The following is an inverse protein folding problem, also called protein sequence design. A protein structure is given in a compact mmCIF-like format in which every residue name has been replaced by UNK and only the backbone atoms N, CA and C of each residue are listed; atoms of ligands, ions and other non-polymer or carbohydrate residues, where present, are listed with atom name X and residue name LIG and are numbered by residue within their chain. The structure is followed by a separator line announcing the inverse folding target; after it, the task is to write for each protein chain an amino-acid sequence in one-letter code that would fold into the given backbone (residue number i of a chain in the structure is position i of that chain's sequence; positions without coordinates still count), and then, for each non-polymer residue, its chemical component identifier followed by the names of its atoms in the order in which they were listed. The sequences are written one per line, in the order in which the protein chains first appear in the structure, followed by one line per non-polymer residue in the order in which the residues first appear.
data_IF_451637359783
#
_entry.id   IF_451637359783
#
_cell.length_a   1.000
_cell.length_b   1.000
_cell.length_c   1.000
_cell.angle_alpha   90.00
_cell.angle_beta   90.00
_cell.angle_gamma   90.00
#
_symmetry.space_group_name_H-M   'P 1'
#
loop_
_entity.id
_entity.type
_entity.pdbx_description
1 polymer ?
#
# COMPACT_ATOMS: atom_id res chain seq x y z
N UNK A 1 22.95 7.67 -115.61
CA UNK A 1 22.81 9.06 -114.79
C UNK A 1 21.47 9.29 -114.26
N UNK A 2 21.04 8.84 -112.75
CA UNK A 2 19.86 8.99 -112.37
C UNK A 2 19.86 10.20 -111.74
N UNK A 3 19.50 11.55 -112.26
CA UNK A 3 19.65 12.83 -111.24
C UNK A 3 18.79 12.07 -109.90
N UNK A 4 18.78 12.71 -109.20
CA UNK A 4 18.41 13.06 -107.53
C UNK A 4 17.67 14.11 -107.24
N UNK A 5 16.84 13.91 -107.40
CA UNK A 5 15.39 15.26 -106.86
C UNK A 5 15.50 15.42 -105.49
N UNK A 6 16.47 16.86 -104.89
CA UNK A 6 16.57 16.78 -103.49
C UNK A 6 14.77 17.72 -103.42
N UNK A 7 13.75 16.96 -102.75
CA UNK A 7 12.81 17.08 -101.55
C UNK A 7 13.17 17.98 -101.06
N UNK A 8 13.09 19.74 -101.32
CA UNK A 8 12.83 20.84 -99.90
C UNK A 8 11.64 20.52 -99.73
N UNK A 9 11.13 20.49 -98.36
CA UNK A 9 10.29 20.88 -97.77
C UNK A 9 10.35 21.85 -97.40
N UNK A 10 9.29 23.08 -97.47
CA UNK A 10 9.04 24.45 -97.03
C UNK A 10 8.38 24.61 -95.76
N UNK A 11 8.61 24.91 -94.56
CA UNK A 11 7.44 24.53 -93.83
C UNK A 11 6.36 25.95 -93.95
N UNK A 12 5.02 25.81 -93.80
CA UNK A 12 4.31 27.04 -93.99
C UNK A 12 4.37 27.85 -92.93
N UNK A 13 3.46 29.15 -93.23
CA UNK A 13 3.52 30.15 -92.15
C UNK A 13 3.19 29.52 -90.93
N UNK A 14 2.34 28.68 -90.90
CA UNK A 14 1.76 28.19 -89.27
C UNK A 14 1.88 27.24 -89.25
N UNK A 15 2.83 26.47 -89.71
CA UNK A 15 4.40 25.49 -88.95
C UNK A 15 5.44 26.35 -88.62
N UNK A 16 5.65 27.17 -89.00
CA UNK A 16 6.61 27.68 -88.52
C UNK A 16 6.24 28.72 -87.23
N UNK A 17 5.08 29.35 -87.13
CA UNK A 17 4.54 30.21 -85.98
C UNK A 17 4.46 29.01 -84.97
N UNK A 18 3.87 27.46 -85.21
CA UNK A 18 3.76 26.69 -84.51
C UNK A 18 4.81 26.25 -83.44
N UNK A 19 5.71 26.09 -84.32
CA UNK A 19 6.96 25.53 -84.03
C UNK A 19 7.88 27.13 -82.83
N UNK A 20 7.63 27.86 -83.15
CA UNK A 20 7.70 29.28 -82.53
C UNK A 20 7.34 28.93 -81.09
N UNK A 21 5.92 28.71 -81.24
CA UNK A 21 5.19 28.80 -79.75
C UNK A 21 5.38 27.23 -79.23
N UNK A 22 5.40 26.26 -79.35
CA UNK A 22 6.47 25.36 -79.18
C UNK A 22 7.61 25.38 -78.32
N UNK A 23 8.68 25.83 -79.57
CA UNK A 23 9.98 26.55 -78.79
C UNK A 23 10.24 27.08 -77.49
N UNK A 24 9.38 27.83 -77.53
CA UNK A 24 9.14 29.34 -76.60
C UNK A 24 8.39 28.13 -75.14
N UNK A 25 7.80 27.66 -75.19
CA UNK A 25 6.63 26.76 -74.19
C UNK A 25 7.77 25.98 -73.95
N UNK A 26 8.83 25.09 -74.32
CA UNK A 26 9.87 24.17 -74.15
C UNK A 26 11.21 25.15 -73.69
N UNK A 27 11.46 26.23 -74.01
CA UNK A 27 12.07 27.17 -73.19
C UNK A 27 11.61 27.83 -72.20
N UNK A 28 10.40 28.04 -71.76
CA UNK A 28 9.85 28.38 -70.41
C UNK A 28 10.00 27.16 -69.32
N UNK A 29 9.42 25.99 -70.07
CA UNK A 29 9.36 24.28 -69.17
C UNK A 29 10.50 24.32 -68.66
N UNK A 30 11.50 24.43 -69.46
CA UNK A 30 13.05 24.32 -69.19
C UNK A 30 13.44 25.29 -68.14
N UNK A 31 13.83 26.64 -68.38
CA UNK A 31 13.58 27.59 -67.47
C UNK A 31 13.02 27.73 -65.85
N UNK A 32 11.62 27.19 -66.10
CA UNK A 32 11.14 26.45 -64.92
C UNK A 32 11.53 25.30 -63.76
N UNK A 33 12.07 24.38 -64.87
CA UNK A 33 12.62 23.33 -64.21
C UNK A 33 14.05 23.56 -63.64
N UNK A 34 15.09 24.11 -64.72
CA UNK A 34 16.20 24.61 -63.91
C UNK A 34 16.35 25.75 -62.79
N UNK A 35 15.04 26.94 -62.57
CA UNK A 35 14.75 27.24 -61.81
C UNK A 35 14.64 26.29 -60.55
N UNK A 36 13.49 25.70 -59.90
CA UNK A 36 13.41 24.60 -59.51
C UNK A 36 14.72 23.86 -58.66
N UNK A 37 15.28 23.62 -60.04
CA UNK A 37 16.44 22.40 -59.76
C UNK A 37 17.82 23.09 -59.06
N UNK A 38 17.67 24.42 -59.68
CA UNK A 38 18.97 25.09 -58.37
C UNK A 38 18.49 25.34 -57.22
N UNK A 39 16.93 25.73 -57.07
CA UNK A 39 16.72 25.59 -55.52
C UNK A 39 17.18 24.15 -54.47
N UNK A 40 16.53 23.71 -55.01
CA UNK A 40 16.48 22.38 -54.29
C UNK A 40 18.17 21.58 -54.04
N UNK A 41 18.42 21.58 -55.26
CA UNK A 41 19.97 21.44 -55.48
C UNK A 41 20.80 21.20 -53.96
N UNK A 42 20.83 22.15 -53.05
CA UNK A 42 21.10 22.03 -52.06
C UNK A 42 20.96 20.95 -50.89
N UNK A 43 19.87 20.75 -50.93
CA UNK A 43 18.81 19.86 -50.42
C UNK A 43 18.71 18.20 -50.69
N UNK A 44 20.02 17.88 -51.87
CA UNK A 44 20.18 16.33 -51.84
C UNK A 44 21.36 16.16 -50.80
N UNK A 45 21.77 17.43 -50.02
CA UNK A 45 22.93 16.78 -48.95
C UNK A 45 22.76 17.66 -47.93
N UNK A 46 22.04 18.65 -47.62
CA UNK A 46 21.52 19.32 -46.57
C UNK A 46 20.41 18.44 -46.43
N UNK A 47 19.62 19.52 -44.76
CA UNK A 47 18.61 18.79 -44.09
C UNK A 47 17.52 20.23 -44.67
N UNK A 48 16.52 19.58 -44.94
CA UNK A 48 15.18 20.65 -45.20
C UNK A 48 14.98 21.63 -44.64
N UNK A 49 14.62 22.78 -45.28
CA UNK A 49 13.54 24.24 -44.07
C UNK A 49 12.76 23.46 -43.14
N UNK A 50 12.68 24.21 -42.12
CA UNK A 50 11.53 24.08 -41.01
C UNK A 50 11.76 22.43 -40.66
N UNK A 51 12.67 22.04 -40.34
CA UNK A 51 12.75 20.68 -39.82
C UNK A 51 13.44 20.38 -38.35
N UNK A 52 13.02 19.97 -37.49
CA UNK A 52 13.22 19.76 -35.90
C UNK A 52 13.58 18.50 -36.05
N UNK A 53 14.23 18.49 -34.85
CA UNK A 53 14.20 16.88 -33.83
C UNK A 53 13.67 17.46 -32.57
N UNK A 54 12.94 16.69 -32.03
CA UNK A 54 12.08 17.62 -31.01
C UNK A 54 11.93 19.06 -31.14
N UNK A 55 12.09 19.69 -29.99
CA UNK A 55 12.44 21.07 -29.90
C UNK A 55 13.66 21.84 -30.52
N UNK A 56 14.79 21.23 -31.09
CA UNK A 56 15.82 21.23 -31.81
C UNK A 56 15.55 21.80 -33.12
N UNK A 57 16.03 22.75 -33.87
CA UNK A 57 16.13 23.11 -34.53
C UNK A 57 17.33 22.88 -35.95
N UNK A 58 17.18 21.91 -37.15
CA UNK A 58 17.99 21.01 -37.60
C UNK A 58 18.38 21.36 -38.92
N UNK A 59 17.34 22.68 -39.29
CA UNK A 59 17.27 23.00 -40.83
C UNK A 59 18.27 23.58 -41.17
N UNK A 60 18.70 23.33 -42.71
CA UNK A 60 19.97 23.19 -43.56
C UNK A 60 21.46 22.87 -43.15
N UNK A 61 21.31 22.28 -42.10
CA UNK A 61 22.52 21.43 -41.68
C UNK A 61 23.02 20.18 -42.61
N UNK A 62 23.95 20.10 -43.19
CA UNK A 62 24.85 19.23 -44.18
C UNK A 62 24.17 17.78 -43.20
N UNK A 63 24.63 16.89 -44.13
CA UNK A 63 24.37 15.28 -43.94
C UNK A 63 25.48 14.78 -43.04
N UNK A 64 26.92 15.32 -43.29
CA UNK A 64 27.66 14.80 -42.87
C UNK A 64 28.12 15.67 -41.77
N UNK A 65 27.37 16.69 -41.26
CA UNK A 65 27.46 17.43 -39.96
C UNK A 65 26.48 16.80 -38.91
N UNK A 66 25.44 16.31 -39.29
CA UNK A 66 23.98 16.28 -38.53
C UNK A 66 24.63 15.48 -36.81
N UNK A 67 25.81 14.70 -37.38
CA UNK A 67 26.41 13.61 -36.23
C UNK A 67 27.14 14.64 -35.52
N UNK A 68 27.67 15.58 -35.46
CA UNK A 68 28.08 16.51 -34.59
C UNK A 68 26.89 17.30 -34.21
N UNK A 69 26.14 17.82 -35.09
CA UNK A 69 25.24 18.78 -34.40
C UNK A 69 23.85 17.93 -33.49
N UNK A 70 23.78 16.70 -33.72
CA UNK A 70 22.96 15.62 -32.88
C UNK A 70 23.87 15.48 -31.27
N UNK A 71 25.45 15.33 -31.37
CA UNK A 71 26.04 15.18 -30.68
C UNK A 71 26.23 16.78 -29.78
N UNK A 72 25.96 17.68 -30.07
CA UNK A 72 25.74 18.96 -29.05
C UNK A 72 24.40 19.09 -28.50
N UNK A 73 23.43 18.64 -28.96
CA UNK A 73 22.29 18.32 -28.50
C UNK A 73 22.03 16.99 -27.40
N UNK A 74 22.78 15.91 -27.94
CA UNK A 74 22.48 15.04 -26.90
C UNK A 74 22.53 15.16 -25.60
N UNK A 75 23.43 15.96 -24.47
CA UNK A 75 23.19 16.68 -23.31
C UNK A 75 22.36 16.71 -22.80
N UNK A 76 21.57 18.12 -23.35
CA UNK A 76 20.33 18.62 -22.58
C UNK A 76 19.32 17.43 -23.50
N UNK A 77 19.38 16.76 -24.27
CA UNK A 77 17.99 15.85 -24.90
C UNK A 77 18.15 14.60 -23.36
N UNK A 78 19.47 14.03 -22.76
CA UNK A 78 19.32 13.28 -21.58
C UNK A 78 19.41 13.65 -20.52
N UNK A 79 19.13 15.20 -20.15
CA UNK A 79 19.23 15.48 -18.83
C UNK A 79 17.30 16.24 -18.86
N UNK A 80 16.56 16.01 -20.06
CA UNK A 80 15.02 15.74 -19.84
C UNK A 80 14.80 15.08 -19.01
N UNK A 81 13.56 15.27 -18.36
CA UNK A 81 13.17 14.62 -17.22
C UNK A 81 11.21 13.85 -17.88
N UNK A 82 11.16 12.53 -17.40
CA UNK A 82 10.11 11.99 -17.58
C UNK A 82 9.48 11.13 -15.88
N UNK A 83 8.42 11.45 -16.20
CA UNK A 83 7.76 11.60 -14.56
C UNK A 83 6.73 10.13 -14.84
N UNK A 84 7.73 9.18 -13.49
CA UNK A 84 6.99 7.80 -13.30
C UNK A 84 5.91 7.86 -12.62
N UNK A 85 4.51 7.70 -12.61
CA UNK A 85 3.60 7.30 -11.34
C UNK A 85 4.09 5.72 -10.80
N UNK A 86 3.70 6.26 -9.62
CA UNK A 86 4.08 4.44 -9.03
C UNK A 86 3.62 4.72 -7.44
N UNK A 87 2.12 4.18 -6.97
CA UNK A 87 1.73 3.61 -5.83
C UNK A 87 1.04 5.12 -5.58
N UNK A 88 0.82 5.73 -6.77
CA UNK A 88 0.23 7.28 -6.75
C UNK A 88 1.02 8.00 -6.08
N UNK A 89 2.24 7.87 -6.11
CA UNK A 89 3.53 8.69 -5.79
C UNK A 89 3.97 9.17 -7.03
N UNK A 90 4.64 10.39 -7.22
CA UNK A 90 5.59 11.14 -8.36
C UNK A 90 7.05 11.14 -8.32
N UNK A 91 7.63 10.11 -8.97
CA UNK A 91 8.55 10.13 -9.10
C UNK A 91 9.50 10.93 -10.37
N UNK A 92 10.15 11.54 -10.56
CA UNK A 92 10.72 12.68 -11.73
C UNK A 92 12.48 12.08 -11.84
N UNK A 93 12.88 11.42 -13.18
CA UNK A 93 14.43 11.03 -13.66
C UNK A 93 14.35 11.52 -15.02
N UNK A 94 15.60 12.17 -15.00
CA UNK A 94 16.31 12.24 -16.34
C UNK A 94 16.44 11.16 -17.48
N UNK A 95 16.37 10.85 -18.56
CA UNK A 95 16.72 10.36 -19.27
C UNK A 95 18.14 9.44 -19.23
N UNK A 96 19.06 10.29 -18.90
CA UNK A 96 20.61 9.71 -18.24
C UNK A 96 20.29 8.89 -17.28
N UNK A 97 19.22 9.15 -16.00
CA UNK A 97 19.12 8.37 -14.73
C UNK A 97 18.59 6.96 -14.92
N UNK A 98 17.80 6.93 -16.31
CA UNK A 98 17.34 5.79 -16.99
C UNK A 98 18.15 5.05 -17.62
N UNK A 99 19.58 5.10 -18.18
CA UNK A 99 20.38 4.84 -18.63
C UNK A 99 20.22 4.69 -19.71
N UNK A 100 19.44 5.67 -20.50
CA UNK A 100 18.87 5.90 -21.86
C UNK A 100 20.43 6.68 -22.82
N UNK A 101 20.60 6.40 -24.11
CA UNK A 101 21.25 6.85 -24.61
C UNK A 101 20.74 7.46 -26.04
N UNK A 102 21.21 8.74 -26.82
CA UNK A 102 20.76 9.30 -27.71
C UNK A 102 21.03 8.49 -29.28
N UNK A 103 20.26 7.37 -29.80
CA UNK A 103 20.71 6.71 -31.52
C UNK A 103 20.61 7.45 -31.63
N UNK A 104 21.51 8.42 -32.36
CA UNK A 104 22.32 8.97 -33.21
C UNK A 104 22.08 8.60 -34.58
N UNK A 105 22.61 7.51 -34.89
CA UNK A 105 22.71 6.57 -36.19
C UNK A 105 21.18 6.13 -36.53
N UNK A 106 20.12 6.03 -35.68
CA UNK A 106 18.98 5.58 -36.43
C UNK A 106 18.41 7.01 -36.47
N UNK A 107 18.23 8.01 -35.72
CA UNK A 107 17.65 9.48 -36.26
C UNK A 107 18.52 10.16 -37.60
N UNK A 108 19.47 10.15 -37.88
CA UNK A 108 20.48 10.54 -38.85
C UNK A 108 19.74 9.27 -40.56
N UNK A 109 19.25 8.15 -39.72
CA UNK A 109 18.94 7.21 -41.07
C UNK A 109 17.10 7.81 -41.22
N UNK A 110 16.79 7.99 -40.29
CA UNK A 110 15.43 8.48 -40.37
C UNK A 110 15.08 9.82 -41.11
N UNK A 111 15.70 10.61 -40.79
CA UNK A 111 16.02 12.02 -41.51
C UNK A 111 16.71 11.99 -42.82
N UNK A 112 17.49 11.19 -43.42
CA UNK A 112 18.27 11.01 -44.43
C UNK A 112 17.43 10.30 -45.74
N UNK A 113 16.42 9.08 -44.69
CA UNK A 113 15.96 8.31 -45.90
C UNK A 113 14.19 8.64 -46.18
N UNK A 114 14.27 9.83 -45.21
CA UNK A 114 12.51 10.72 -45.02
C UNK A 114 12.73 11.53 -46.12
N UNK A 115 13.87 12.32 -46.45
CA UNK A 115 14.56 12.96 -47.53
C UNK A 115 14.79 12.37 -48.97
N UNK A 116 15.43 11.51 -48.41
CA UNK A 116 15.70 10.68 -50.16
C UNK A 116 14.48 9.99 -50.65
N UNK A 117 13.48 10.03 -49.63
CA UNK A 117 12.32 9.06 -50.60
C UNK A 117 11.38 9.37 -50.86
N UNK A 118 12.23 11.56 -51.25
CA UNK A 118 10.70 12.49 -51.82
C UNK A 118 11.29 12.27 -53.28
N UNK A 119 10.62 12.90 -54.07
CA UNK A 119 10.55 12.95 -55.49
C UNK A 119 11.14 14.44 -55.61
N UNK A 120 11.42 14.83 -57.02
CA UNK A 120 12.25 16.03 -57.30
C UNK A 120 11.63 17.03 -57.04
N UNK A 121 9.56 17.08 -57.27
CA UNK A 121 8.29 17.46 -57.33
C UNK A 121 8.07 17.64 -55.93
N UNK A 122 8.04 16.75 -55.36
CA UNK A 122 7.86 16.45 -53.26
C UNK A 122 8.81 17.45 -52.67
N UNK A 123 9.95 17.43 -53.20
CA UNK A 123 11.24 17.68 -52.54
C UNK A 123 11.18 19.61 -52.81
N UNK A 124 10.62 19.98 -53.90
CA UNK A 124 10.88 21.64 -54.20
C UNK A 124 9.40 21.76 -53.71
N UNK A 125 7.83 21.14 -53.48
CA UNK A 125 7.33 21.24 -52.72
C UNK A 125 7.13 21.60 -51.51
N UNK A 126 7.76 20.55 -50.41
CA UNK A 126 8.31 20.62 -48.98
C UNK A 126 9.01 21.86 -48.81
N UNK A 127 10.06 22.78 -50.11
CA UNK A 127 11.07 23.24 -49.34
C UNK A 127 9.97 24.84 -49.71
N UNK A 128 9.21 25.04 -50.89
CA UNK A 128 8.13 25.85 -51.10
C UNK A 128 7.22 26.41 -50.10
N UNK A 129 6.45 25.33 -49.69
CA UNK A 129 5.30 25.34 -48.76
C UNK A 129 5.79 25.13 -47.14
N UNK A 130 7.14 25.41 -46.95
CA UNK A 130 7.87 25.34 -45.63
C UNK A 130 7.58 24.21 -44.62
N UNK A 131 6.73 23.04 -44.98
CA UNK A 131 6.11 21.81 -44.02
C UNK A 131 6.91 21.82 -43.23
N UNK A 132 6.48 21.90 -41.60
CA UNK A 132 7.06 21.32 -40.75
C UNK A 132 7.38 20.00 -40.73
N UNK A 133 8.54 19.55 -40.84
CA UNK A 133 8.78 18.48 -40.75
C UNK A 133 9.65 18.10 -39.22
N UNK A 134 8.80 17.33 -38.27
CA UNK A 134 9.61 17.03 -37.00
C UNK A 134 9.56 15.83 -36.48
N UNK A 135 11.31 15.05 -36.47
CA UNK A 135 11.66 14.29 -35.74
C UNK A 135 11.45 13.88 -34.15
N UNK A 136 11.60 12.71 -33.89
CA UNK A 136 11.36 12.41 -32.03
C UNK A 136 12.51 11.98 -32.05
N UNK A 137 12.81 12.02 -30.92
CA UNK A 137 13.99 11.60 -30.63
C UNK A 137 14.33 9.70 -30.23
N UNK A 138 15.37 9.41 -30.47
CA UNK A 138 15.06 7.88 -30.39
C UNK A 138 16.30 7.51 -29.58
N UNK A 139 16.14 6.64 -28.80
CA UNK A 139 17.05 5.90 -28.02
C UNK A 139 17.30 4.60 -27.55
N UNK A 140 18.65 3.85 -27.28
CA UNK A 140 19.45 3.32 -27.13
C UNK A 140 18.52 3.00 -25.73
N UNK A 141 18.56 1.67 -24.90
CA UNK A 141 18.75 0.98 -23.67
C UNK A 141 19.51 -0.36 -23.79
N UNK A 142 19.93 -0.32 -22.64
CA UNK A 142 20.50 -1.77 -22.32
C UNK A 142 19.34 -2.40 -20.62
N UNK A 143 18.39 -3.19 -21.42
CA UNK A 143 17.14 -3.87 -20.71
C UNK A 143 17.27 -4.43 -19.16
N UNK A 144 19.07 -5.15 -19.38
CA UNK A 144 19.36 -5.30 -17.76
C UNK A 144 19.53 -4.01 -16.60
N UNK A 145 20.26 -3.20 -17.75
CA UNK A 145 20.33 -1.48 -17.20
C UNK A 145 18.70 -1.31 -16.40
N UNK A 146 17.74 -1.17 -17.17
CA UNK A 146 16.93 -0.97 -16.93
C UNK A 146 16.01 -1.46 -15.50
N UNK A 147 16.10 -3.00 -15.81
CA UNK A 147 15.48 -3.93 -14.74
C UNK A 147 15.99 -3.41 -13.82
N UNK A 148 17.61 -3.35 -13.74
CA UNK A 148 18.39 -3.28 -11.91
C UNK A 148 17.85 -1.27 -11.58
N UNK A 149 17.49 -0.74 -12.57
CA UNK A 149 17.02 0.60 -12.29
C UNK A 149 15.72 0.83 -11.21
N UNK A 150 14.51 -0.28 -12.24
CA UNK A 150 13.43 -0.66 -11.81
C UNK A 150 13.22 -1.23 -10.18
N UNK A 151 14.70 -2.16 -10.04
CA UNK A 151 15.11 -3.09 -8.69
C UNK A 151 15.25 -2.28 -7.92
N UNK A 152 16.06 -0.95 -8.23
CA UNK A 152 16.44 0.09 -7.10
C UNK A 152 14.96 1.15 -6.82
N UNK A 153 14.26 1.28 -7.93
CA UNK A 153 12.86 2.09 -7.03
C UNK A 153 12.09 1.25 -6.17
N UNK A 154 11.73 -0.07 -6.82
CA UNK A 154 11.17 -0.53 -5.82
C UNK A 154 11.53 -1.26 -4.62
N UNK A 155 12.62 -0.85 -4.32
CA UNK A 155 13.04 -0.74 -2.59
C UNK A 155 12.61 0.44 -2.07
N UNK A 156 11.84 1.51 -2.73
CA UNK A 156 11.67 3.17 -2.25
C UNK A 156 10.19 2.74 -2.24
N UNK A 157 9.79 2.28 -3.36
CA UNK A 157 7.82 2.34 -3.40
C UNK A 157 7.69 1.09 -2.66
N UNK A 158 8.28 0.43 -2.47
CA UNK A 158 7.29 -1.15 -1.66
C UNK A 158 6.92 -1.07 -0.51
N UNK A 159 5.76 -1.17 -0.06
CA UNK A 159 5.37 -0.86 1.33
C UNK A 159 5.09 -2.28 1.90
N UNK A 160 5.58 -2.66 3.05
CA UNK A 160 5.02 -4.06 3.46
C UNK A 160 3.56 -3.53 4.30
N UNK A 161 2.88 -4.72 3.92
CA UNK A 161 1.44 -4.42 4.72
C UNK A 161 1.60 -4.42 6.33
N UNK A 162 0.76 -3.68 6.99
CA UNK A 162 0.45 -3.97 8.43
C UNK A 162 -1.21 -4.19 8.49
N UNK A 163 -1.69 -5.16 9.00
CA UNK A 163 -2.76 -5.23 9.54
C UNK A 163 -3.22 -3.94 10.31
N UNK A 164 -4.20 -3.62 10.96
CA UNK A 164 -5.15 -3.02 11.83
C UNK A 164 -4.99 -3.31 12.86
N UNK A 165 -4.58 -2.95 14.79
CA UNK A 165 -3.81 -3.43 15.86
C UNK A 165 -4.60 -2.44 16.99
N UNK A 166 -5.00 -2.86 18.02
CA UNK A 166 -4.80 -1.96 19.21
C UNK A 166 -3.61 -1.46 19.51
N UNK A 167 -3.45 -0.34 19.92
CA UNK A 167 -2.08 -0.26 20.75
C UNK A 167 -2.66 0.96 21.97
N UNK A 168 -1.78 1.11 23.10
CA UNK A 168 -1.35 1.48 24.36
C UNK A 168 -0.76 2.24 24.33
N UNK A 169 -0.98 3.79 24.59
CA UNK A 169 0.13 4.79 25.06
C UNK A 169 0.72 4.82 25.96
N UNK A 170 1.31 5.42 26.58
CA UNK A 170 2.24 5.85 27.78
C UNK A 170 1.55 5.82 28.97
N UNK A 171 0.04 6.99 28.68
CA UNK A 171 -0.70 6.77 29.88
C UNK A 171 -1.47 5.70 29.89
N UNK A 172 -1.72 4.64 29.08
CA UNK A 172 -2.67 3.73 28.90
C UNK A 172 -3.99 4.00 28.33
N UNK A 173 -3.77 4.81 27.65
CA UNK A 173 -5.04 4.94 26.44
C UNK A 173 -5.30 4.05 25.45
N UNK A 174 -6.58 3.35 25.00
CA UNK A 174 -6.36 2.58 24.36
C UNK A 174 -6.62 3.11 23.33
N UNK A 175 -6.06 2.86 21.42
CA UNK A 175 -6.61 3.42 20.54
C UNK A 175 -6.45 1.81 19.27
N UNK A 176 -7.47 2.50 18.12
CA UNK A 176 -7.06 1.45 17.12
C UNK A 176 -6.22 2.01 16.54
N UNK A 177 -4.95 1.61 15.96
CA UNK A 177 -4.39 1.95 14.48
C UNK A 177 -4.69 1.52 13.34
N UNK A 178 -5.23 2.09 11.96
CA UNK A 178 -5.62 1.13 11.20
C UNK A 178 -3.96 1.11 10.07
N UNK A 179 -5.04 -0.64 9.24
CA UNK A 179 -3.82 -0.51 8.71
C UNK A 179 -3.33 0.01 7.69
N UNK A 180 -2.48 -0.35 7.10
CA UNK A 180 -1.42 0.15 6.04
C UNK A 180 -1.74 -1.28 4.81
N UNK A 181 -1.91 -0.60 3.62
CA UNK A 181 -2.04 -1.25 2.66
C UNK A 181 -0.72 -1.77 1.94
N UNK A 182 -0.30 -2.95 2.14
CA UNK A 182 1.31 -3.43 1.01
C UNK A 182 1.13 -3.33 -0.49
N UNK A 183 1.93 -2.59 -0.90
CA UNK A 183 2.27 -2.51 -2.08
C UNK A 183 3.78 -3.21 -2.41
N UNK A 184 3.32 -3.91 -3.77
CA UNK A 184 4.99 -4.07 -4.58
C UNK A 184 4.58 -3.98 -5.86
N UNK A 185 6.07 -3.29 -6.27
CA UNK A 185 5.62 -3.01 -7.91
C UNK A 185 6.33 -4.04 -8.55
N UNK A 186 5.75 -4.65 -9.64
CA UNK A 186 5.77 -5.43 -10.95
C UNK A 186 7.34 -5.17 -12.02
N UNK A 187 8.11 -5.71 -11.49
CA UNK A 187 9.63 -4.98 -12.39
C UNK A 187 9.12 -5.66 -14.00
N UNK A 188 8.83 -6.55 -14.06
CA UNK A 188 8.81 -7.25 -15.70
C UNK A 188 7.72 -6.30 -16.03
N UNK A 189 6.54 -5.74 -16.01
CA UNK A 189 5.22 -5.83 -16.51
C UNK A 189 5.71 -4.08 -16.63
N UNK A 190 6.37 -3.22 -15.41
CA UNK A 190 6.82 -1.70 -15.79
C UNK A 190 8.26 -1.53 -16.82
N UNK A 191 8.92 -2.29 -16.31
CA UNK A 191 9.77 -3.04 -17.74
C UNK A 191 9.44 -2.91 -19.11
N UNK A 192 8.28 -3.62 -19.14
CA UNK A 192 7.58 -3.24 -20.88
C UNK A 192 6.92 -2.62 -20.76
N UNK A 193 6.22 -1.75 -20.15
CA UNK A 193 5.13 -0.19 -20.02
C UNK A 193 6.74 0.79 -20.22
N UNK A 194 7.73 0.88 -20.12
CA UNK A 194 8.73 1.67 -19.99
C UNK A 194 9.45 2.00 -21.43
N UNK A 195 9.57 0.11 -21.78
CA UNK A 195 9.99 0.32 -23.51
C UNK A 195 9.45 0.77 -24.45
N UNK A 196 7.79 0.07 -23.98
CA UNK A 196 6.45 0.85 -25.15
C UNK A 196 6.80 2.38 -25.48
N UNK A 197 6.71 3.23 -24.06
CA UNK A 197 6.72 4.47 -23.46
C UNK A 197 8.11 5.50 -24.17
N UNK A 198 8.85 4.27 -24.34
CA UNK A 198 10.21 4.94 -25.29
C UNK A 198 10.61 5.28 -26.64
N UNK A 199 9.67 4.57 -26.96
CA UNK A 199 9.36 4.23 -28.53
C UNK A 199 8.40 5.97 -29.15
N UNK A 200 7.07 6.58 -27.81
CA UNK A 200 6.77 8.10 -28.12
C UNK A 200 7.35 8.99 -27.20
N UNK A 201 8.21 9.13 -26.91
CA UNK A 201 8.66 9.85 -25.85
C UNK A 201 8.47 11.48 -26.35
N UNK A 202 7.58 12.04 -25.48
CA UNK A 202 7.75 13.33 -25.22
C UNK A 202 7.89 14.16 -24.10
N UNK A 203 8.89 15.54 -24.48
CA UNK A 203 9.44 15.91 -23.18
C UNK A 203 8.26 16.24 -22.40
N UNK A 204 8.31 15.88 -21.06
CA UNK A 204 7.25 15.67 -19.82
C UNK A 204 5.99 14.51 -19.90
N UNK A 205 6.36 13.48 -20.62
CA UNK A 205 5.92 12.48 -20.56
C UNK A 205 5.84 11.59 -19.19
N UNK A 206 4.28 11.36 -18.51
CA UNK A 206 4.06 10.62 -17.52
C UNK A 206 3.92 9.38 -17.75
N UNK A 207 4.51 8.20 -17.18
CA UNK A 207 4.60 6.65 -17.49
C UNK A 207 3.90 6.16 -15.80
N UNK A 208 3.04 5.43 -15.76
CA UNK A 208 2.13 4.84 -14.97
C UNK A 208 2.90 2.96 -15.11
N UNK A 209 3.61 3.26 -13.78
CA UNK A 209 4.39 1.66 -13.61
C UNK A 209 3.21 0.91 -12.73
N UNK A 210 3.22 -0.48 -12.71
CA UNK A 210 1.99 -1.48 -12.31
C UNK A 210 2.73 -2.04 -10.98
N UNK A 211 2.03 -2.19 -9.89
CA UNK A 211 2.29 -3.34 -9.19
C UNK A 211 0.91 -4.04 -8.21
N UNK A 212 1.10 -4.74 -7.18
CA UNK A 212 0.15 -5.68 -6.66
C UNK A 212 0.01 -4.64 -5.81
N UNK A 213 -1.11 -4.61 -4.96
CA UNK A 213 -1.76 -3.80 -3.76
C UNK A 213 -2.00 -5.30 -2.82
N UNK A 214 -1.62 -5.15 -1.53
CA UNK A 214 -2.58 -6.03 -0.24
C UNK A 214 -2.79 -5.82 0.49
N UNK A 215 -3.91 -5.63 0.47
CA UNK A 215 -5.17 -4.83 1.32
C UNK A 215 -4.63 -5.26 2.82
N UNK A 216 -4.94 -4.66 3.61
CA UNK A 216 -4.76 -4.50 5.09
C UNK A 216 -6.01 -4.91 5.72
N UNK A 217 -5.96 -5.62 6.50
CA UNK A 217 -7.78 -5.99 7.56
C UNK A 217 -7.67 -4.86 8.27
N UNK A 218 -8.64 -4.13 8.52
CA UNK A 218 -9.05 -3.03 9.19
C UNK A 218 -10.82 -3.84 9.30
N UNK A 219 -11.03 -3.73 10.78
CA UNK A 219 -12.00 -3.58 11.27
C UNK A 219 -12.70 -2.47 12.08
N UNK A 220 -13.69 -2.47 11.17
CA UNK A 220 -14.01 -0.98 12.16
C UNK A 220 -15.13 -0.71 13.11
N UNK A 221 -15.57 -1.64 13.65
CA UNK A 221 -15.82 -1.82 14.81
C UNK A 221 -14.83 -1.80 16.16
N UNK A 222 -13.68 -2.00 15.77
CA UNK A 222 -12.59 -1.79 16.91
C UNK A 222 -12.22 -0.72 17.26
N UNK A 223 -12.76 0.89 15.98
CA UNK A 223 -12.67 2.03 15.90
C UNK A 223 -13.46 2.59 17.32
N UNK A 224 -14.31 1.80 17.48
CA UNK A 224 -15.43 2.00 18.49
C UNK A 224 -14.73 2.25 20.32
N UNK A 225 -13.48 1.22 20.26
CA UNK A 225 -13.12 0.47 21.52
C UNK A 225 -12.30 1.37 22.10
N UNK A 226 -12.56 2.58 22.55
CA UNK A 226 -11.80 3.58 23.13
C UNK A 226 -12.08 4.16 24.93
N UNK A 227 -12.98 3.29 25.02
CA UNK A 227 -13.30 3.46 26.62
C UNK A 227 -13.45 2.58 27.79
N UNK A 228 -12.56 2.49 28.72
CA UNK A 228 -12.20 1.96 29.60
C UNK A 228 -13.93 1.42 30.34
N UNK A 229 -14.41 0.36 30.16
CA UNK A 229 -15.49 0.27 30.91
C UNK A 229 -15.84 -0.32 32.47
N UNK A 230 -14.91 -1.14 32.44
CA UNK A 230 -14.56 -2.00 34.11
C UNK A 230 -13.31 -2.17 34.14
N UNK A 231 -12.83 -2.25 35.25
CA UNK A 231 -11.29 -2.33 35.65
C UNK A 231 -11.73 -3.57 37.19
N UNK A 232 -10.70 -4.40 36.83
CA UNK A 232 -10.59 -4.88 38.90
C UNK A 232 -9.16 -5.31 39.31
N UNK A 233 -8.55 -5.40 39.60
CA UNK A 233 -7.51 -5.71 40.36
C UNK A 233 -7.27 -6.61 41.66
N UNK A 234 -6.64 -7.51 41.54
CA UNK A 234 -5.43 -8.29 42.87
C UNK A 234 -4.21 -8.15 43.18
N UNK A 235 -3.66 -8.32 44.58
CA UNK A 235 -2.97 -8.14 44.87
C UNK A 235 -2.10 -9.41 44.94
N UNK A 236 -0.83 -9.72 44.90
CA UNK A 236 0.10 -10.80 44.57
C UNK A 236 1.45 -10.39 45.33
N UNK A 237 2.27 -11.51 45.73
CA UNK A 237 3.85 -11.20 46.52
C UNK A 237 4.25 -11.40 45.07
N UNK A 238 5.25 -10.54 44.30
CA UNK A 238 5.51 -10.35 43.06
C UNK A 238 7.42 -11.56 43.23
N UNK A 239 7.64 -11.70 44.10
CA UNK A 239 9.01 -12.33 43.97
C UNK A 239 9.12 -13.80 44.37
N UNK A 240 8.18 -14.74 44.00
CA UNK A 240 7.99 -15.84 44.08
C UNK A 240 7.39 -16.73 42.91
N UNK A 241 8.07 -17.73 42.78
CA UNK A 241 7.75 -18.94 41.33
C UNK A 241 6.28 -18.84 41.04
N UNK A 242 5.40 -18.41 42.22
CA UNK A 242 3.96 -18.51 41.70
C UNK A 242 3.58 -16.68 40.52
N UNK A 243 4.11 -15.96 41.27
CA UNK A 243 4.09 -14.46 40.41
C UNK A 243 4.28 -14.98 38.96
N UNK A 244 5.25 -15.89 38.43
CA UNK A 244 5.40 -16.01 36.92
C UNK A 244 3.97 -16.61 36.54
N UNK A 245 3.39 -17.68 37.04
CA UNK A 245 2.12 -18.04 36.66
C UNK A 245 0.88 -17.15 36.14
N UNK A 246 1.10 -16.16 37.27
CA UNK A 246 0.01 -15.36 37.08
C UNK A 246 0.25 -14.34 36.10
N UNK A 247 1.58 -13.55 36.00
CA UNK A 247 2.26 -12.89 34.84
C UNK A 247 2.13 -13.67 33.67
N UNK A 248 2.25 -15.11 32.99
CA UNK A 248 1.80 -15.54 32.18
C UNK A 248 0.42 -15.82 31.73
N UNK A 249 -0.83 -16.05 32.77
CA UNK A 249 -1.95 -16.04 32.22
C UNK A 249 -2.39 -14.86 31.88
N UNK A 250 -2.21 -13.58 32.69
CA UNK A 250 -2.24 -12.22 31.97
C UNK A 250 -1.85 -12.49 30.34
N UNK A 251 -0.61 -12.43 30.24
CA UNK A 251 -0.03 -12.34 29.27
C UNK A 251 -0.59 -12.96 27.79
N UNK A 252 -1.49 -14.52 28.32
CA UNK A 252 -2.14 -14.71 27.40
C UNK A 252 -3.47 -14.46 27.30
N UNK A 253 -4.08 -14.06 28.19
CA UNK A 253 -5.50 -13.44 27.96
C UNK A 253 -5.41 -11.91 27.29
N UNK A 254 -3.89 -11.05 27.82
CA UNK A 254 -4.44 -9.41 27.30
C UNK A 254 -3.75 -9.01 25.56
N UNK A 255 -4.47 -8.42 24.89
CA UNK A 255 -5.01 -8.37 23.94
C UNK A 255 -6.28 -9.18 23.43
N UNK A 256 -7.08 -10.09 24.07
CA UNK A 256 -8.20 -10.73 23.32
C UNK A 256 -9.27 -9.86 23.22
N UNK A 257 -9.66 -9.96 22.24
CA UNK A 257 -10.94 -9.62 21.45
C UNK A 257 -12.06 -10.70 21.65
N UNK A 258 -13.47 -9.52 22.01
CA UNK A 258 -14.41 -10.46 22.49
C UNK A 258 -15.74 -10.12 21.58
N UNK A 259 -15.83 -10.37 20.32
CA UNK A 259 -17.15 -9.69 19.85
C UNK A 259 -18.26 -9.60 20.46
N UNK A 260 -19.53 -9.05 19.88
CA UNK A 260 -20.62 -8.58 20.46
C UNK A 260 -21.79 -10.57 20.50
N UNK A 261 -22.06 -10.72 21.31
CA UNK A 261 -22.97 -11.96 21.57
C UNK A 261 -21.74 -13.06 21.49
N UNK A 262 -20.59 -13.08 21.85
CA UNK A 262 -19.62 -13.80 21.65
C UNK A 262 -19.06 -14.87 23.65
N UNK A 263 -18.63 -15.65 23.77
CA UNK A 263 -18.24 -16.02 24.79
C UNK A 263 -16.51 -16.00 25.01
N UNK A 264 -16.65 -15.43 26.32
CA UNK A 264 -14.82 -15.72 26.36
C UNK A 264 -14.76 -16.98 27.21
N UNK A 265 -14.07 -17.17 27.27
CA UNK A 265 -13.26 -18.80 27.56
C UNK A 265 -12.15 -18.56 28.27
N UNK A 266 -11.60 -18.80 29.58
CA UNK A 266 -10.61 -18.14 30.10
C UNK A 266 -9.61 -19.42 29.71
N UNK A 267 -10.11 -21.18 29.77
CA UNK A 267 -9.42 -22.11 29.47
C UNK A 267 -8.97 -21.70 27.70
N UNK A 268 -9.93 -21.36 26.77
CA UNK A 268 -9.72 -21.28 25.53
C UNK A 268 -8.02 -20.16 25.51
N UNK A 269 -8.00 -19.23 26.50
CA UNK A 269 -6.68 -18.23 26.06
C UNK A 269 -5.40 -18.08 26.74
N UNK A 270 -6.10 -19.03 28.15
CA UNK A 270 -4.73 -19.06 29.22
C UNK A 270 -4.60 -20.40 29.61
N UNK A 271 -5.09 -21.78 29.41
CA UNK A 271 -4.87 -22.96 29.23
C UNK A 271 -4.41 -23.44 27.91
N UNK A 272 -3.98 -24.89 28.30
CA UNK A 272 -3.88 -25.96 29.83
C UNK A 272 -2.71 -24.87 30.36
N UNK A 273 -3.35 -25.20 31.64
CA UNK A 273 -1.97 -24.29 32.64
C UNK A 273 -0.49 -25.24 32.97
N UNK A 274 -0.30 -26.07 31.88
CA UNK A 274 0.93 -26.65 32.06
C UNK A 274 1.93 -26.80 30.43
N UNK A 275 1.54 -25.41 29.52
CA UNK A 275 1.88 -24.96 28.74
C UNK A 275 3.02 -23.89 28.50
N UNK A 276 3.60 -23.79 27.25
CA UNK A 276 4.94 -23.04 27.52
C UNK A 276 5.02 -21.69 28.15
N UNK A 277 6.14 -21.67 29.26
CA UNK A 277 5.65 -20.36 30.47
C UNK A 277 5.38 -20.52 32.11
N UNK A 278 4.62 -21.51 31.94
CA UNK A 278 4.20 -21.48 33.47
C UNK A 278 4.97 -22.47 34.29
N UNK A 279 5.15 -22.83 35.50
CA UNK A 279 6.17 -23.16 36.50
C UNK A 279 5.34 -23.46 37.39
N UNK A 280 6.18 -24.76 37.96
CA UNK A 280 6.07 -25.24 39.32
C UNK A 280 5.77 -24.71 40.30
N UNK A 281 5.03 -24.50 40.96
CA UNK A 281 4.81 -23.65 42.17
C UNK A 281 3.99 -24.57 43.19
N UNK A 282 4.84 -24.88 44.67
CA UNK A 282 4.60 -26.69 45.42
C UNK A 282 4.38 -27.84 44.08
N UNK A 283 3.19 -28.60 44.25
CA UNK A 283 3.10 -29.77 43.63
C UNK A 283 2.52 -29.23 42.07
N UNK A 284 1.95 -28.28 41.79
CA UNK A 284 1.12 -28.01 40.49
C UNK A 284 2.12 -27.12 39.54
N UNK A 285 1.92 -27.80 38.17
CA UNK A 285 2.12 -26.32 37.20
C UNK A 285 1.29 -25.52 37.40
N UNK A 286 1.47 -24.13 36.74
CA UNK A 286 0.59 -23.29 36.68
C UNK A 286 -0.52 -22.66 37.97
N UNK A 287 0.13 -23.52 39.32
CA UNK A 287 -0.65 -22.87 40.10
C UNK A 287 -0.50 -21.76 40.95
N UNK A 288 -1.80 -20.97 40.97
CA UNK A 288 -2.10 -19.28 41.39
C UNK A 288 -2.79 -19.01 40.37
N UNK A 289 -3.21 -19.17 38.93
CA UNK A 289 -3.64 -18.55 38.05
C UNK A 289 -5.26 -18.59 38.09
N UNK A 290 -5.74 -19.47 39.24
CA UNK A 290 -7.35 -18.95 39.61
C UNK A 290 -7.05 -17.67 39.87
N UNK A 291 -6.30 -16.85 40.71
CA UNK A 291 -6.20 -15.12 40.87
C UNK A 291 -6.75 -14.62 39.55
N UNK A 292 -5.87 -15.00 38.27
CA UNK A 292 -6.39 -14.23 37.43
C UNK A 292 -7.86 -14.14 36.65
N UNK A 293 -8.28 -15.45 36.80
CA UNK A 293 -9.95 -16.09 36.59
C UNK A 293 -10.43 -15.20 37.17
N UNK A 294 -10.46 -14.91 38.39
CA UNK A 294 -10.63 -14.51 39.77
C UNK A 294 -10.77 -12.73 39.57
N UNK A 295 -9.69 -12.22 38.95
CA UNK A 295 -9.72 -10.99 38.19
C UNK A 295 -10.38 -11.04 37.30
N UNK A 296 -10.23 -11.16 36.32
CA UNK A 296 -11.46 -11.46 35.42
C UNK A 296 -12.84 -11.50 35.02
N UNK A 297 -13.17 -12.49 36.42
CA UNK A 297 -14.41 -12.38 37.17
C UNK A 297 -15.13 -10.72 37.38
N UNK A 298 -14.50 -11.07 38.57
CA UNK A 298 -14.64 -9.47 38.64
C UNK A 298 -15.32 -7.90 38.54
N UNK A 299 -13.47 -8.39 37.11
CA UNK A 299 -14.06 -7.17 36.27
C UNK A 299 -15.67 -7.12 34.86
N UNK A 300 -15.92 -8.79 34.74
CA UNK A 300 -16.87 -8.95 33.79
C UNK A 300 -18.17 -8.17 34.68
N UNK A 301 -18.29 -8.47 36.06
CA UNK A 301 -19.22 -8.59 37.41
C UNK A 301 -19.27 -7.00 36.85
N UNK A 302 -18.43 -6.08 37.37
CA UNK A 302 -18.25 -4.56 37.40
C UNK A 302 -19.02 -4.35 35.77
N UNK A 303 -18.48 -4.59 34.59
CA UNK A 303 -19.05 -4.53 33.51
C UNK A 303 -20.49 -4.99 33.21
N UNK A 304 -21.07 -5.52 34.01
CA UNK A 304 -22.62 -5.79 33.72
C UNK A 304 -22.56 -6.82 32.58
N UNK A 305 -21.45 -7.58 32.63
CA UNK A 305 -21.36 -8.92 31.67
C UNK A 305 -21.98 -10.34 32.09
N UNK A 306 -22.69 -10.75 31.20
CA UNK A 306 -23.55 -12.70 31.91
C UNK A 306 -22.25 -13.65 32.01
N UNK A 307 -22.55 -14.17 33.33
CA UNK A 307 -21.62 -15.12 33.82
C UNK A 307 -22.25 -16.46 32.97
N UNK A 308 -20.96 -17.05 31.90
CA UNK A 308 -21.97 -18.12 31.45
C UNK A 308 -21.35 -19.22 32.65
N UNK A 309 -19.99 -19.61 33.11
CA UNK A 309 -19.71 -20.54 33.66
C UNK A 309 -18.54 -20.10 34.87
N UNK A 310 -18.41 -20.46 36.17
CA UNK A 310 -18.12 -19.82 37.43
C UNK A 310 -18.29 -20.97 38.28
N UNK A 311 -16.64 -21.92 38.55
CA UNK A 311 -16.67 -22.37 39.51
C UNK A 311 -15.74 -21.51 41.18
N UNK A 312 -16.37 -21.41 42.50
CA UNK A 312 -15.91 -21.36 43.69
C UNK A 312 -15.10 -22.34 43.86
N UNK A 313 -13.74 -21.68 44.69
CA UNK A 313 -12.86 -22.70 45.57
C UNK A 313 -12.93 -23.38 46.28
N UNK A 314 -12.59 -24.52 47.07
CA UNK A 314 -12.63 -25.25 48.07
C UNK A 314 -12.65 -24.73 49.24
N UNK A 315 -11.64 -23.64 49.40
CA UNK A 315 -11.46 -22.60 50.43
C UNK A 315 -11.71 -21.38 50.05
N UNK A 316 -12.16 -20.23 50.84
CA UNK A 316 -12.16 -19.04 50.44
C UNK A 316 -10.54 -18.43 50.44
N UNK A 317 -10.65 -17.81 48.84
CA UNK A 317 -9.91 -16.91 48.85
C UNK A 317 -8.97 -15.70 49.20
N UNK A 318 -7.85 -15.36 49.85
CA UNK A 318 -7.26 -14.47 50.60
C UNK A 318 -7.72 -12.75 49.90
N UNK A 319 -7.67 -13.09 48.40
CA UNK A 319 -7.21 -11.75 47.43
C UNK A 319 -8.65 -11.14 47.08
N UNK A 320 -9.70 -12.02 47.93
CA UNK A 320 -11.21 -11.03 47.38
C UNK A 320 -12.12 -11.40 48.35
N UNK A 321 -13.25 -10.72 48.49
CA UNK A 321 -14.34 -11.12 49.12
C UNK A 321 -14.43 -12.50 49.10
N UNK A 322 -15.47 -12.90 49.89
CA UNK A 322 -15.76 -14.56 49.92
C UNK A 322 -17.25 -14.41 48.85
N UNK A 323 -17.40 -15.76 47.72
CA UNK A 323 -18.04 -15.90 46.97
C UNK A 323 -17.94 -15.29 45.61
N UNK A 324 -16.61 -14.02 45.63
CA UNK A 324 -15.97 -13.22 44.48
C UNK A 324 -14.95 -13.70 43.76
N UNK A 325 -14.82 -15.32 44.10
CA UNK A 325 -13.55 -15.82 44.05
C UNK A 325 -13.96 -16.84 42.17
N UNK A 326 -13.14 -16.91 41.39
CA UNK A 326 -13.37 -18.02 40.41
C UNK A 326 -11.94 -19.13 39.97
N UNK A 327 -12.52 -20.70 40.12
CA UNK A 327 -11.55 -21.77 39.78
C UNK A 327 -11.58 -22.11 38.28
N UNK A 328 -9.95 -22.12 38.06
CA UNK A 328 -9.76 -22.93 36.99
C UNK A 328 -9.06 -23.73 37.17
N UNK A 329 -8.71 -25.07 36.60
CA UNK A 329 -7.96 -26.23 35.91
C UNK A 329 -8.21 -26.93 35.27
N UNK A 330 -7.16 -27.86 34.96
CA UNK A 330 -6.63 -28.40 33.62
C UNK A 330 -6.11 -30.20 34.69
N UNK A 331 -6.92 -30.77 33.56
CA UNK A 331 -6.60 -32.12 34.26
C UNK A 331 -6.04 -32.98 33.10
N UNK A 332 -5.25 -33.91 33.44
CA UNK A 332 -4.72 -34.78 32.41
C UNK A 332 -5.56 -35.84 31.49
N UNK A 333 -6.69 -36.14 32.08
CA UNK A 333 -8.05 -36.60 31.07
C UNK A 333 -8.66 -35.27 30.17
N UNK A 334 -8.16 -34.43 30.19
CA UNK A 334 -8.48 -33.72 29.07
C UNK A 334 -9.64 -32.71 29.95
N UNK A 335 -10.61 -33.50 31.02
CA UNK A 335 -11.35 -32.42 31.37
C UNK A 335 -10.86 -31.03 32.00
N UNK A 336 -11.62 -30.14 32.06
CA UNK A 336 -10.88 -28.94 32.70
C UNK A 336 -12.44 -27.94 33.28
N UNK A 337 -11.63 -26.91 34.19
CA UNK A 337 -12.55 -26.18 34.76
C UNK A 337 -12.77 -25.25 34.49
N UNK A 338 -13.52 -24.06 33.96
CA UNK A 338 -13.39 -23.38 33.22
C UNK A 338 -14.30 -21.98 33.48
N UNK A 339 -13.48 -20.44 33.49
CA UNK A 339 -14.48 -19.01 33.64
C UNK A 339 -14.57 -19.24 32.53
N UNK A 340 -16.20 -18.33 32.33
CA UNK A 340 -16.53 -17.42 31.26
C UNK A 340 -17.50 -17.11 31.68
N UNK A 341 -17.47 -15.90 30.62
CA UNK A 341 -18.47 -14.80 30.46
C UNK A 341 -19.04 -14.67 28.76
N UNK A 342 -20.08 -13.77 28.56
CA UNK A 342 -20.40 -13.45 27.64
C UNK A 342 -20.45 -11.87 27.41
N UNK A 343 -20.31 -11.25 25.89
CA UNK A 343 -20.27 -10.13 26.13
C UNK A 343 -21.54 -9.88 25.35
N UNK A 344 -22.32 -9.08 26.03
CA UNK A 344 -23.78 -8.93 25.74
C UNK A 344 -23.59 -7.17 25.58
N UNK A 345 -22.53 -6.45 25.23
CA UNK A 345 -23.03 -5.32 24.58
C UNK A 345 -23.05 -5.68 23.45
N UNK A 346 -23.35 -4.23 22.59
CA UNK A 346 -23.50 -4.37 21.12
C UNK A 346 -22.01 -3.90 20.47
N UNK A 347 -20.96 -3.46 21.20
CA UNK A 347 -19.48 -3.99 20.74
C UNK A 347 -18.81 -4.39 21.14
N UNK A 348 -17.34 -4.52 20.37
CA UNK A 348 -16.27 -5.02 21.10
C UNK A 348 -15.50 -4.94 22.09
N UNK A 349 -15.34 -6.22 23.13
CA UNK A 349 -14.84 -5.97 24.52
C UNK A 349 -13.17 -6.31 24.00
N UNK A 350 -12.10 -5.09 24.23
CA UNK A 350 -10.83 -5.62 24.34
C UNK A 350 -10.57 -5.65 26.19
N UNK A 351 -9.35 -6.78 26.27
CA UNK A 351 -9.15 -7.03 27.18
C UNK A 351 -7.34 -6.90 27.77
N UNK A 352 -7.60 -5.64 27.73
CA UNK A 352 -5.94 -5.28 29.11
C UNK A 352 -5.46 -5.88 29.74
N UNK A 353 -4.86 -6.75 30.32
CA UNK A 353 -4.25 -7.27 31.30
C UNK A 353 -2.77 -7.55 32.03
N UNK A 354 -2.45 -6.89 33.07
CA UNK A 354 -1.18 -5.84 33.01
C UNK A 354 -0.58 -6.55 34.47
N UNK A 355 0.73 -6.10 34.68
CA UNK A 355 1.24 -5.74 36.29
C UNK A 355 1.38 -4.97 36.41
N UNK A 356 1.28 -4.35 38.05
CA UNK A 356 2.67 -3.62 38.20
C UNK A 356 2.67 -3.52 39.45
N UNK A 357 3.80 -3.67 40.03
CA UNK A 357 4.51 -3.48 41.11
C UNK A 357 3.74 -5.51 41.22
N UNK A 358 3.53 -5.41 42.58
CA UNK A 358 2.76 -6.63 42.71
C UNK A 358 0.99 -6.51 42.88
N UNK A 359 0.17 -5.96 41.62
CA UNK A 359 -0.75 -6.03 41.63
C UNK A 359 -0.84 -6.90 39.78
N UNK A 360 -1.99 -7.47 39.89
CA UNK A 360 -2.40 -8.01 38.33
C UNK A 360 -3.56 -7.34 38.07
N UNK A 361 -3.95 -6.38 36.82
CA UNK A 361 -4.96 -5.77 36.65
C UNK A 361 -5.77 -6.49 36.02
N UNK A 362 -6.77 -6.45 35.34
CA UNK A 362 -7.42 -6.19 34.44
C UNK A 362 -8.50 -5.70 34.08
N UNK A 363 -8.54 -4.67 32.72
CA UNK A 363 -8.94 -3.92 32.30
C UNK A 363 -9.99 -4.03 30.82
N UNK A 364 -10.77 -3.50 31.11
CA UNK A 364 -12.17 -4.10 29.98
C UNK A 364 -12.18 -2.75 28.99
N UNK A 365 -11.83 -2.79 27.87
CA UNK A 365 -12.57 -1.39 27.11
C UNK A 365 -13.15 -1.96 26.03
N UNK A 366 -13.86 -0.94 25.87
CA UNK A 366 -15.17 -1.45 24.85
C UNK A 366 -15.77 0.40 24.21
N UNK A 367 -17.01 0.73 24.03
CA UNK A 367 -17.44 1.96 23.36
C UNK A 367 -18.24 2.92 25.20
N UNK A 368 -17.60 3.30 25.06
CA UNK A 368 -18.17 4.96 25.99
C UNK A 368 -19.82 4.32 26.19
N UNK A 369 -20.51 4.10 25.13
CA UNK A 369 -22.15 3.60 25.51
C UNK A 369 -22.96 2.46 25.38
N UNK A 370 -21.48 1.27 25.84
CA UNK A 370 -21.87 -0.37 25.90
C UNK A 370 -22.14 -0.55 27.05
N UNK A 371 -22.41 -0.09 28.16
CA UNK A 371 -22.84 0.07 29.16
C UNK A 371 -24.14 0.84 29.06
N UNK A 372 -24.92 1.59 28.62
CA UNK A 372 -25.69 2.08 28.22
C UNK A 372 -25.97 3.38 29.81
N UNK A 373 -24.81 3.77 30.11
CA UNK A 373 -24.68 4.75 31.39
C UNK A 373 -25.07 4.36 32.54
N UNK A 374 -24.94 2.69 32.81
CA UNK A 374 -25.10 1.90 34.11
C UNK A 374 -23.75 1.30 34.36
N UNK A 375 -23.61 1.63 35.70
CA UNK A 375 -22.43 1.37 36.60
C UNK A 375 -22.91 0.52 37.25
N UNK A 376 -21.84 -0.71 38.21
CA UNK A 376 -21.85 -1.65 39.10
C UNK A 376 -21.27 -1.88 39.83
N UNK A 377 -22.00 -2.47 41.23
CA UNK A 377 -20.55 -2.50 42.15
C UNK A 377 -21.18 -4.21 43.06
N UNK A 378 -20.50 -4.98 43.41
CA UNK A 378 -20.34 -6.36 43.99
C UNK A 378 -20.42 -6.26 45.50
N UNK A 379 -21.66 -6.88 46.10
CA UNK A 379 -21.46 -6.72 47.63
C UNK A 379 -21.25 -8.10 48.03
N UNK A 380 -20.72 -8.68 49.02
CA UNK A 380 -20.71 -10.26 49.41
C UNK A 380 -21.13 -9.79 50.94
N UNK A 381 -21.87 -10.90 51.50
CA UNK A 381 -22.60 -10.99 52.59
C UNK A 381 -22.33 -12.45 53.27
N UNK A 382 -21.54 -12.47 54.34
CA UNK A 382 -21.29 -13.59 55.37
C UNK A 382 -22.50 -14.47 55.70
N UNK A 383 -22.76 -15.35 55.46
CA UNK A 383 -24.06 -16.06 56.05
C UNK A 383 -23.45 -17.66 56.82
N UNK A 384 -23.53 -17.61 57.73
CA UNK A 384 -22.83 -18.22 59.01
C UNK A 384 -21.22 -18.83 58.63
N UNK A 385 -20.55 -19.72 59.21
CA UNK A 385 -19.27 -19.66 58.91
C UNK A 385 -18.36 -19.46 58.01
N UNK A 386 -19.00 -20.21 56.75
CA UNK A 386 -18.74 -20.59 55.49
C UNK A 386 -19.14 -20.47 54.17
N UNK A 387 -20.37 -19.67 54.31
CA UNK A 387 -21.31 -19.24 53.63
C UNK A 387 -21.24 -17.93 52.83
N UNK A 388 -21.08 -17.55 51.92
CA UNK A 388 -21.02 -16.08 50.74
C UNK A 388 -22.59 -15.91 49.79
N UNK A 389 -23.42 -14.83 50.47
CA UNK A 389 -24.34 -14.76 49.25
C UNK A 389 -23.53 -13.52 48.62
N UNK A 390 -23.11 -13.26 47.36
CA UNK A 390 -22.97 -12.00 46.52
C UNK A 390 -24.39 -12.00 45.57
N UNK A 391 -24.08 -10.38 46.01
CA UNK A 391 -25.12 -9.57 45.01
C UNK A 391 -24.33 -8.63 43.85
N UNK A 392 -25.36 -8.33 42.61
CA UNK A 392 -24.60 -7.02 42.03
C UNK A 392 -25.92 -5.94 42.37
N UNK A 393 -24.86 -5.04 42.44
CA UNK A 393 -26.01 -3.88 42.41
C UNK A 393 -25.80 -2.78 41.11
N UNK A 394 -26.77 -2.50 40.79
CA UNK A 394 -27.08 -1.72 39.14
C UNK A 394 -27.20 -0.39 39.60
N UNK A 395 -26.72 0.26 39.00
CA UNK A 395 -26.63 1.93 38.87
C UNK A 395 -27.04 2.58 37.74
N UNK A 396 -28.12 3.76 37.95
CA UNK A 396 -28.32 4.42 36.53
C UNK A 396 -28.34 5.95 37.13
N UNK A 397 -27.35 6.78 36.63
CA UNK A 397 -27.09 8.22 36.97
C UNK A 397 -26.71 8.58 38.73
N UNK A 398 -26.08 7.38 38.80
CA UNK A 398 -25.48 7.14 40.51
C UNK A 398 -26.86 6.87 41.46
N UNK A 399 -27.98 6.75 40.44
CA UNK A 399 -29.52 5.81 41.51
C UNK A 399 -29.41 4.51 41.60
N UNK A 400 -29.45 3.49 42.53
CA UNK A 400 -29.38 2.22 42.59
C UNK A 400 -30.90 2.05 41.85
N UNK A 401 -30.94 0.80 40.98
CA UNK A 401 -31.94 0.87 39.94
C UNK A 401 -32.16 -0.46 40.53
N UNK A 402 -31.54 -1.73 40.53
CA UNK A 402 -31.38 -2.90 40.36
C UNK A 402 -30.12 -3.61 42.16
N UNK A 403 -30.47 -4.83 42.76
CA UNK A 403 -29.80 -5.22 43.63
C UNK A 403 -30.35 -6.51 43.77
N UNK A 404 -29.81 -7.64 42.96
CA UNK A 404 -29.24 -8.98 42.66
C UNK A 404 -28.58 -9.87 42.97
N UNK A 405 -29.23 -10.97 43.14
CA UNK A 405 -28.49 -12.15 44.03
C UNK A 405 -27.83 -12.85 42.61
N UNK A 406 -26.54 -12.62 42.68
CA UNK A 406 -25.59 -13.53 41.88
C UNK A 406 -25.17 -15.07 42.08
N UNK A 407 -25.13 -15.39 43.48
CA UNK A 407 -24.35 -16.89 43.65
C UNK A 407 -24.90 -16.55 45.21
N UNK A 408 -24.73 -17.89 45.51
CA UNK A 408 -24.57 -18.36 47.34
C UNK A 408 -23.52 -19.19 47.09
N UNK A 409 -22.01 -19.20 47.83
CA UNK A 409 -21.46 -20.25 47.67
C UNK A 409 -20.93 -20.80 49.01
N UNK A 410 -20.96 -21.77 49.53
CA UNK A 410 -20.47 -22.26 50.46
C UNK A 410 -19.10 -22.99 50.56
N UNK A 411 -18.05 -23.09 51.43
CA UNK A 411 -16.85 -23.44 51.10
C UNK A 411 -16.68 -24.52 52.20
N UNK A 412 -15.55 -25.84 51.68
CA UNK A 412 -15.55 -26.79 52.09
C UNK A 412 -14.70 -27.14 53.25
N UNK A 413 -13.61 -26.20 53.45
CA UNK A 413 -12.46 -26.02 54.02
C UNK A 413 -12.72 -24.75 54.69
N UNK A 414 -11.82 -24.11 55.66
CA UNK A 414 -11.02 -23.14 56.08
C UNK A 414 -9.90 -22.38 55.60
#
# INVERSE_FOLDING_TARGET
MKEKKKIGYWLTKREVIMLMVLSTFIIVAIGLFLYRYIIVRPYYSKVLPDTYLGKYFIADVSFDSLNSVIDEYSEEILNEKITLLCNNQQYSYSYRELGLQVDKKHIIRQIVQYQKSLDFLELYDDFVDQEKNNFQYIFSYDEDTLKEFLNTLKLQVDVVKKDGYFSMDENRNLQYVDGVDGFSLDVDQSLAILLDAFQNLDSNSTVSLVGSVDKASNNSQYKSVDTKVSSFMTTFYPYISRATNLRVALNYIDGAIIMPGEVFSFYKYAGPYNKSGYVFYYEFVGNGVCQIATTVYNAALLGGLEIVKRYPHAAKSPYVPGGLDATVASYSSGWNVDFQFKNTYSYPIYISAYVIGGEAHVDFWSNKDAMGGKTYSTESVQIGTRGYTTYLHTYQNGVEISREKIATTWYSED
#
